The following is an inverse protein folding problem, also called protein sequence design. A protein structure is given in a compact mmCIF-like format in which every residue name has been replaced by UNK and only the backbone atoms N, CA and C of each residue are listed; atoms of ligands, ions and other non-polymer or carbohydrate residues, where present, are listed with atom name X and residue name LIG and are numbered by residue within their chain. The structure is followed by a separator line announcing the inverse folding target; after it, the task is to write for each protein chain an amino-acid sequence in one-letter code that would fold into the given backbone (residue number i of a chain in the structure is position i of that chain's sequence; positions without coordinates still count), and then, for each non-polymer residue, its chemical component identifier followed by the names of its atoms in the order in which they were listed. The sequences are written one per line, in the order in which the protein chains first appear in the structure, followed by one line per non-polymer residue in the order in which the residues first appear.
data_IF_407387904217
#
_entry.id   IF_407387904217
#
_cell.length_a   1.000
_cell.length_b   1.000
_cell.length_c   1.000
_cell.angle_alpha   90.00
_cell.angle_beta   90.00
_cell.angle_gamma   90.00
#
_symmetry.space_group_name_H-M   'P 1'
#
loop_
_entity.id
_entity.type
_entity.pdbx_description
1 polymer ?
#
# COMPACT_ATOMS: atom_id res chain seq x y z
N UNK A 1 11.61 -6.23 4.64
CA UNK A 1 10.85 -6.62 2.30
C UNK A 1 10.49 -4.65 2.50
N UNK A 2 10.85 -4.00 1.18
CA UNK A 2 10.10 -3.22 0.80
C UNK A 2 9.15 -3.24 -0.19
N UNK A 3 8.06 -2.87 0.36
CA UNK A 3 6.76 -2.49 -1.05
C UNK A 3 6.90 -0.77 -1.62
N UNK A 4 6.27 -1.97 -2.68
CA UNK A 4 6.41 -0.38 -4.02
C UNK A 4 4.53 -0.13 -4.51
N UNK A 5 4.40 0.75 -4.55
CA UNK A 5 3.04 1.19 -5.54
C UNK A 5 3.32 1.63 -7.50
N UNK A 6 2.61 1.33 -8.23
CA UNK A 6 3.35 1.64 -9.21
C UNK A 6 1.84 2.66 -9.76
N UNK A 7 1.96 3.95 -9.47
CA UNK A 7 0.73 4.84 -10.01
C UNK A 7 0.31 4.97 -11.48
N UNK A 8 1.54 4.52 -12.15
CA UNK A 8 0.79 4.26 -13.55
C UNK A 8 -0.31 3.15 -13.65
N UNK A 9 -0.23 2.03 -12.59
CA UNK A 9 -1.14 0.71 -13.17
C UNK A 9 -2.16 0.99 -11.85
N UNK A 10 -1.91 1.82 -10.82
CA UNK A 10 -3.08 2.06 -9.64
C UNK A 10 -4.16 2.51 -10.35
N UNK A 11 -5.21 2.43 -9.83
CA UNK A 11 -6.73 2.68 -9.40
C UNK A 11 -7.53 3.14 -9.38
N UNK A 12 -6.33 2.83 -8.04
CA UNK A 12 -8.00 3.85 -6.60
C UNK A 12 -8.42 2.82 -5.60
N UNK A 13 -8.58 1.35 -6.52
CA UNK A 13 -9.77 0.46 -5.77
C UNK A 13 -10.00 0.19 -4.44
N UNK A 14 -8.32 0.56 -3.79
CA UNK A 14 -8.31 0.49 -2.37
C UNK A 14 -8.55 -1.05 -1.75
N UNK A 15 -8.25 -1.95 -2.42
CA UNK A 15 -8.23 -3.50 -2.30
C UNK A 15 -7.22 -3.31 -0.90
N UNK A 16 -6.15 -2.86 -1.54
CA UNK A 16 -4.82 -3.31 -0.48
C UNK A 16 -5.01 -2.60 0.70
N UNK A 17 -6.12 -1.25 1.21
CA UNK A 17 -5.76 -0.94 2.62
C UNK A 17 -7.01 -1.44 3.14
N UNK A 18 -7.66 -2.58 2.61
CA UNK A 18 -8.57 -3.60 3.26
C UNK A 18 -7.64 -4.99 3.71
N UNK A 19 -7.12 -4.93 3.05
CA UNK A 19 -6.08 -6.22 3.11
C UNK A 19 -4.79 -5.75 4.03
N UNK A 20 -4.27 -5.28 4.02
CA UNK A 20 -3.08 -4.84 4.65
C UNK A 20 -3.08 -2.97 4.92
N UNK A 21 -3.94 -2.80 5.99
CA UNK A 21 -3.58 -1.20 6.25
C UNK A 21 -2.46 -0.89 6.90
N UNK A 22 -2.16 -1.65 7.57
CA UNK A 22 -0.96 -1.25 8.32
C UNK A 22 0.18 -0.92 7.21
N UNK A 23 0.47 -1.72 5.96
CA UNK A 23 1.53 -1.18 4.81
C UNK A 23 0.73 -0.09 3.71
N UNK A 24 -0.77 0.31 3.57
CA UNK A 24 -1.20 1.00 2.43
C UNK A 24 -2.03 1.73 3.03
N UNK A 25 -1.94 2.64 2.32
CA UNK A 25 -3.20 3.97 2.62
C UNK A 25 -3.38 4.42 1.00
N UNK A 26 -4.87 5.49 0.83
CA UNK A 26 -5.03 5.74 -0.30
C UNK A 26 -4.59 7.72 0.33
N UNK A 27 -4.19 7.90 -0.83
CA UNK A 27 -3.84 8.98 -0.66
C UNK A 27 -4.65 10.27 -0.85
N UNK A 28 -4.86 11.78 -0.93
CA UNK A 28 -5.64 12.93 -1.42
C UNK A 28 -6.83 12.81 -2.46
N UNK A 29 -5.68 12.17 -3.89
CA UNK A 29 -6.10 12.15 -4.73
C UNK A 29 -6.72 10.65 -5.45
N UNK A 30 -6.66 9.91 -4.67
CA UNK A 30 -7.41 8.55 -4.11
C UNK A 30 -6.33 7.25 -4.87
N UNK A 31 -5.14 7.48 -4.92
CA UNK A 31 -4.30 6.64 -4.88
C UNK A 31 -3.57 6.16 -3.87
N UNK A 32 -3.06 4.64 -4.37
CA UNK A 32 -2.72 3.81 -3.11
C UNK A 32 -1.00 4.25 -3.11
N UNK A 33 -0.47 4.43 -1.69
CA UNK A 33 0.72 4.81 -1.38
C UNK A 33 1.07 3.69 -0.28
N UNK A 34 2.69 3.68 -0.14
CA UNK A 34 3.09 2.63 0.86
C UNK A 34 3.15 3.60 2.02
N UNK A 35 2.85 3.46 3.33
CA UNK A 35 2.99 4.67 4.83
C UNK A 35 4.16 4.02 5.22
N UNK A 36 4.93 2.80 5.34
CA UNK A 36 6.19 2.16 6.00
C UNK A 36 7.73 2.37 5.35
N UNK A 37 8.54 2.82 5.65
CA UNK A 37 9.57 2.25 4.95
C UNK A 37 9.90 0.91 4.51
N UNK A 38 9.73 0.11 5.43
CA UNK A 38 9.88 -1.06 5.43
C UNK A 38 9.02 -1.76 5.79
N UNK A 39 8.66 -3.12 5.70
CA UNK A 39 7.21 -3.59 5.64
C UNK A 39 7.97 -4.68 7.01
N UNK A 40 7.19 -4.55 7.86
CA UNK A 40 7.52 -5.39 9.22
C UNK A 40 7.34 -7.08 9.68
N UNK A 41 8.18 -7.23 9.81
CA UNK A 41 8.52 -9.04 10.05
C UNK A 41 6.80 -9.57 10.62
N UNK A 42 6.09 -10.81 9.63
CA UNK A 42 5.05 -11.09 10.17
C UNK A 42 4.13 -10.49 9.26
N UNK A 43 4.51 -9.59 8.62
CA UNK A 43 3.68 -8.93 7.50
C UNK A 43 4.00 -9.19 5.85
N UNK A 44 5.40 -9.14 5.74
CA UNK A 44 5.76 -9.75 4.88
C UNK A 44 5.19 -11.47 3.97
N UNK A 45 4.46 -12.05 4.10
CA UNK A 45 3.78 -13.42 3.66
C UNK A 45 4.07 -13.58 2.13
#
# INVERSE_FOLDING_TARGET
MKATVDDGRCRGHGVCTTICPEVFALNDDGYAEVIVDEVPDGLAD
#
